data_IF_238975905941
#
_entry.id   IF_238975905941
#
_cell.length_a   1.000
_cell.length_b   1.000
_cell.length_c   1.000
_cell.angle_alpha   90.00
_cell.angle_beta   90.00
_cell.angle_gamma   90.00
#
_symmetry.space_group_name_H-M   'P 1'
#
loop_
_entity.id
_entity.type
_entity.pdbx_description
1 polymer ?
#
# COMPACT_ATOMS: atom_id res chain seq x y z
N UNK A 1 -10.63 -7.07 -29.51
CA UNK A 1 -8.96 -6.25 -29.73
C UNK A 1 -8.66 -6.12 -28.58
N UNK A 2 -6.99 -7.01 -28.26
CA UNK A 2 -7.06 -7.46 -26.53
C UNK A 2 -6.37 -6.11 -26.83
N UNK A 3 -6.86 -5.22 -25.62
CA UNK A 3 -5.82 -3.81 -25.03
C UNK A 3 -4.83 -4.46 -24.78
N UNK A 4 -3.04 -4.35 -24.95
CA UNK A 4 -2.28 -4.85 -24.76
C UNK A 4 -1.71 -3.95 -23.52
N UNK A 5 -2.06 -4.37 -22.13
CA UNK A 5 -1.99 -3.75 -20.61
C UNK A 5 -0.27 -3.88 -20.23
N UNK A 6 0.83 -4.48 -21.11
CA UNK A 6 1.65 -3.86 -20.45
C UNK A 6 2.31 -2.77 -21.80
N UNK A 7 2.09 -2.29 -22.33
CA UNK A 7 1.88 -0.69 -23.15
C UNK A 7 1.97 0.32 -22.01
N UNK A 8 0.84 0.02 -21.15
CA UNK A 8 0.48 0.76 -20.11
C UNK A 8 1.29 1.08 -18.95
N UNK A 9 1.40 -0.29 -18.71
CA UNK A 9 1.85 -0.46 -17.35
C UNK A 9 3.74 -0.60 -17.29
N UNK A 10 3.92 -0.81 -17.98
CA UNK A 10 5.73 -0.84 -18.12
C UNK A 10 6.09 0.05 -18.33
N UNK A 11 6.11 1.59 -18.63
CA UNK A 11 6.37 2.63 -18.59
C UNK A 11 5.88 3.69 -17.29
N UNK A 12 5.15 2.97 -16.89
CA UNK A 12 4.83 3.40 -15.19
C UNK A 12 5.72 3.11 -13.83
N UNK A 13 5.93 1.84 -14.32
CA UNK A 13 6.68 0.72 -13.29
C UNK A 13 8.60 1.42 -13.62
N UNK A 14 8.24 1.22 -14.78
CA UNK A 14 10.07 2.04 -15.42
C UNK A 14 10.17 3.53 -14.64
N UNK A 15 9.22 4.65 -14.98
CA UNK A 15 9.20 5.95 -14.59
C UNK A 15 9.15 5.85 -12.99
N UNK A 16 8.81 4.93 -11.84
CA UNK A 16 8.77 4.40 -10.30
C UNK A 16 9.71 4.07 -10.54
N UNK A 17 10.86 3.41 -11.06
CA UNK A 17 12.18 2.49 -10.98
C UNK A 17 13.02 3.77 -11.55
N UNK A 18 12.85 4.42 -12.26
CA UNK A 18 13.79 5.66 -12.49
C UNK A 18 13.96 6.49 -11.32
N UNK A 19 12.48 6.80 -10.50
CA UNK A 19 12.52 7.63 -9.26
C UNK A 19 13.33 7.06 -8.29
N UNK A 20 13.19 6.17 -8.27
CA UNK A 20 13.28 5.38 -6.86
C UNK A 20 15.41 5.44 -7.50
N UNK A 21 15.41 5.04 -8.57
CA UNK A 21 17.11 5.26 -8.27
C UNK A 21 17.87 6.48 -8.45
N UNK A 22 16.83 8.00 -9.07
CA UNK A 22 17.67 8.95 -8.62
C UNK A 22 17.21 9.65 -7.64
N UNK A 23 16.17 9.10 -6.85
CA UNK A 23 15.62 9.90 -5.24
C UNK A 23 15.56 9.32 -4.17
N UNK A 24 15.96 7.81 -4.21
CA UNK A 24 15.99 7.09 -3.06
C UNK A 24 14.56 6.55 -2.33
N UNK A 25 14.73 7.07 -1.19
CA UNK A 25 14.05 6.34 -0.15
C UNK A 25 12.68 8.25 -0.68
N UNK A 26 12.51 8.95 -0.81
CA UNK A 26 12.15 9.82 -0.93
C UNK A 26 11.00 9.30 -2.36
N UNK A 27 11.12 9.18 -3.53
CA UNK A 27 10.39 8.46 -4.04
C UNK A 27 9.54 7.51 -3.66
N UNK A 28 10.36 6.04 -3.02
CA UNK A 28 9.25 5.20 -2.01
C UNK A 28 8.55 5.88 -1.46
N UNK A 29 8.88 6.92 -0.36
CA UNK A 29 7.69 7.95 -0.12
C UNK A 29 6.56 8.01 -0.72
N UNK A 30 6.74 9.03 -1.66
CA UNK A 30 6.45 9.58 -2.45
C UNK A 30 5.59 8.63 -3.30
N UNK A 31 5.77 7.16 -3.75
CA UNK A 31 5.07 6.31 -4.96
C UNK A 31 3.99 5.40 -3.47
N UNK A 32 4.56 5.45 -1.64
CA UNK A 32 3.55 4.27 -1.24
C UNK A 32 2.47 5.74 -0.60
N UNK A 33 2.43 7.01 -0.62
CA UNK A 33 1.84 8.23 -0.55
C UNK A 33 0.71 8.13 -1.92
N UNK A 34 1.03 8.28 -3.02
CA UNK A 34 0.18 8.25 -4.24
C UNK A 34 -0.61 7.19 -4.32
N UNK A 35 0.15 6.19 -3.56
CA UNK A 35 -0.86 4.05 -3.71
C UNK A 35 -1.53 4.42 -3.21
N UNK A 36 -1.65 4.95 -1.84
CA UNK A 36 -3.22 4.92 -0.84
C UNK A 36 -3.90 5.73 -1.25
N UNK A 37 -3.64 6.65 -2.41
CA UNK A 37 -4.93 7.74 -2.93
C UNK A 37 -5.47 7.27 -4.24
N UNK A 38 -4.58 7.05 -4.98
CA UNK A 38 -5.57 6.73 -6.25
C UNK A 38 -4.52 5.22 -7.26
N UNK A 39 -3.43 5.56 -6.87
CA UNK A 39 -2.75 4.59 -8.24
C UNK A 39 -3.01 2.93 -7.64
N UNK A 40 -2.60 2.25 -8.93
CA UNK A 40 -3.41 0.66 -8.99
C UNK A 40 -1.99 -0.11 -8.52
N UNK A 41 -0.95 0.37 -8.37
CA UNK A 41 0.24 -0.61 -8.01
C UNK A 41 0.83 -0.58 -6.57
N UNK A 42 0.68 -1.61 -6.35
CA UNK A 42 1.22 -1.83 -4.57
C UNK A 42 2.85 -1.43 -4.58
N UNK A 43 3.19 -0.44 -3.97
CA UNK A 43 4.66 -0.08 -3.39
C UNK A 43 5.64 -0.87 -2.99
N UNK A 44 5.76 -2.42 -3.02
CA UNK A 44 6.32 -3.25 -2.89
C UNK A 44 7.16 -3.71 -3.78
N UNK A 45 6.54 -3.12 -5.26
CA UNK A 45 6.91 -3.20 -6.82
C UNK A 45 8.45 -2.30 -6.79
N UNK A 46 8.04 -0.87 -5.73
CA UNK A 46 9.16 0.10 -5.52
C UNK A 46 9.94 -0.42 -4.68
N UNK A 47 10.05 -0.81 -3.54
CA UNK A 47 10.41 -1.17 -2.37
C UNK A 47 11.48 -2.42 -2.92
N UNK A 48 11.58 -2.98 -3.42
CA UNK A 48 12.46 -4.66 -4.05
C UNK A 48 13.55 -3.70 -4.72
N UNK A 49 13.01 -2.74 -5.55
CA UNK A 49 15.23 -2.66 -6.42
C UNK A 49 15.54 -1.03 -5.32
N UNK A 50 14.90 -0.82 -4.87
CA UNK A 50 15.37 0.01 -3.62
C UNK A 50 16.13 -0.71 -2.62
N UNK A 51 15.83 -1.75 -2.39
CA UNK A 51 16.70 -2.00 -1.47
C UNK A 51 17.92 -3.28 -2.48
N UNK A 52 17.73 -3.71 -3.59
CA UNK A 52 18.48 -4.18 -4.29
C UNK A 52 19.58 -3.23 -4.56
N UNK A 53 19.52 -2.02 -5.56
CA UNK A 53 20.41 -0.89 -5.31
C UNK A 53 21.02 -0.35 -3.74
N UNK A 54 21.15 -0.63 -2.93
CA UNK A 54 21.48 -0.79 -1.72
C UNK A 54 20.88 0.35 -0.89
N UNK A 55 19.52 0.29 -0.70
CA UNK A 55 18.98 1.61 0.56
C UNK A 55 18.57 0.54 1.35
N UNK A 56 18.96 1.14 2.68
CA UNK A 56 19.41 0.61 4.11
C UNK A 56 17.44 0.42 4.29
N UNK A 57 17.40 -1.03 4.42
CA UNK A 57 16.06 -1.74 4.91
C UNK A 57 15.07 -0.82 5.90
N UNK A 58 16.10 -0.91 6.89
CA UNK A 58 15.25 -0.11 7.81
C UNK A 58 14.65 1.31 7.43
N UNK A 59 15.04 2.04 6.65
CA UNK A 59 14.96 3.31 6.00
C UNK A 59 13.67 3.12 5.05
N UNK A 60 14.03 2.31 4.13
CA UNK A 60 13.02 1.76 3.53
C UNK A 60 11.28 1.39 3.76
N UNK A 61 11.34 0.86 5.02
CA UNK A 61 10.05 0.32 5.67
C UNK A 61 9.72 1.57 6.31
N UNK A 62 10.55 2.43 6.59
CA UNK A 62 9.85 3.58 7.36
C UNK A 62 9.20 4.53 6.33
N UNK A 63 9.64 4.91 5.12
CA UNK A 63 9.64 5.60 4.12
C UNK A 63 8.24 5.09 3.14
N UNK A 64 8.40 3.84 3.10
CA UNK A 64 6.84 3.45 2.70
C UNK A 64 5.94 3.56 3.55
N UNK A 65 6.40 3.16 4.97
CA UNK A 65 5.24 3.04 5.86
C UNK A 65 4.25 4.55 6.20
N UNK A 66 5.66 5.60 6.48
CA UNK A 66 4.60 6.82 6.36
C UNK A 66 4.14 7.48 5.49
N UNK A 67 4.94 7.21 4.05
CA UNK A 67 3.84 7.51 2.85
C UNK A 67 2.85 7.20 3.32
N UNK A 68 2.75 5.38 3.13
CA UNK A 68 1.41 4.92 3.01
C UNK A 68 0.43 5.50 3.84
N UNK A 69 0.38 5.74 5.11
CA UNK A 69 -0.27 5.88 6.27
C UNK A 69 -0.10 7.51 6.01
N UNK A 70 0.59 8.53 5.39
CA UNK A 70 -0.11 9.82 5.16
C UNK A 70 -1.19 9.90 4.05
N UNK A 71 -0.93 9.12 2.88
CA UNK A 71 -1.59 8.76 1.79
C UNK A 71 -3.11 8.12 2.43
N UNK A 72 -2.78 7.49 2.83
CA UNK A 72 -4.35 7.15 3.63
C UNK A 72 -5.11 7.91 4.36
N UNK A 73 -4.33 8.79 5.13
CA UNK A 73 -5.54 9.90 5.70
C UNK A 73 -6.17 10.92 4.89
N UNK A 74 -5.49 11.19 3.51
CA UNK A 74 -6.12 11.76 2.63
C UNK A 74 -7.19 10.78 1.93
N UNK A 75 -6.61 9.67 1.89
CA UNK A 75 -7.76 8.75 1.09
C UNK A 75 -9.27 8.55 2.17
N UNK A 76 -8.72 8.78 3.51
CA UNK A 76 -9.74 8.89 4.57
C UNK A 76 -11.25 9.80 4.33
N UNK A 77 -10.75 10.99 4.13
CA UNK A 77 -11.04 12.85 3.69
C UNK A 77 -11.91 12.38 2.69
N UNK A 78 -11.19 12.15 1.70
CA UNK A 78 -11.70 12.05 0.21
C UNK A 78 -13.10 10.94 -0.13
N UNK A 79 -12.57 9.81 0.76
CA UNK A 79 -13.89 8.75 0.65
C UNK A 79 -15.16 9.51 1.78
N UNK A 80 -14.55 9.64 2.62
CA UNK A 80 -15.57 9.62 3.81
C UNK A 80 -16.45 11.24 2.49
N UNK A 81 -16.19 11.68 1.76
CA UNK A 81 -17.25 12.93 1.08
C UNK A 81 -17.44 12.36 -0.07
N UNK A 82 -16.73 11.39 -0.94
CA UNK A 82 -17.00 10.78 -2.24
C UNK A 82 -16.99 9.98 -2.41
N UNK A 83 -16.68 8.84 -1.65
CA UNK A 83 -16.83 7.75 -1.82
C UNK A 83 -17.90 6.86 -2.10
N UNK A 84 -18.73 6.99 -1.44
CA UNK A 84 -20.20 6.47 -1.48
C UNK A 84 -20.52 6.79 -3.34
N UNK A 85 -20.40 7.81 -3.57
CA UNK A 85 -20.73 8.16 -5.23
C UNK A 85 -19.83 8.38 -6.00
N UNK A 86 -18.77 7.67 -6.09
CA UNK A 86 -17.63 7.17 -6.46
C UNK A 86 -18.15 5.56 -6.64
N UNK A 87 -17.96 5.07 -5.63
CA UNK A 87 -18.43 3.51 -5.43
C UNK A 87 -19.95 3.16 -6.35
N UNK A 88 -20.57 3.54 -6.61
CA UNK A 88 -21.91 3.56 -7.15
C UNK A 88 -21.59 3.41 -8.47
N UNK A 89 -20.59 4.78 -8.80
CA UNK A 89 -20.55 5.10 -10.35
C UNK A 89 -19.64 4.22 -11.12
N UNK A 90 -18.35 3.52 -10.19
CA UNK A 90 -17.88 2.36 -10.87
C UNK A 90 -17.98 1.08 -10.55
N UNK A 91 -18.28 0.71 -9.89
CA UNK A 91 -19.27 -0.95 -9.13
C UNK A 91 -20.48 -1.22 -9.99
N UNK A 92 -21.16 -0.06 -10.16
CA UNK A 92 -22.81 -0.34 -10.95
C UNK A 92 -23.58 -1.30 -10.24
N UNK A 93 -23.59 -1.65 -9.08
CA UNK A 93 -23.98 -2.99 -8.64
C UNK A 93 -23.74 -2.89 -6.95
N UNK A 94 -24.98 -2.52 -6.65
CA UNK A 94 -25.16 -2.70 -4.50
C UNK A 94 -24.71 -3.87 -4.36
N UNK A 95 -24.80 -5.19 -4.97
CA UNK A 95 -23.80 -6.14 -4.11
C UNK A 95 -22.65 -6.41 -3.80
N UNK A 96 -21.70 -5.52 -4.32
CA UNK A 96 -20.44 -5.82 -4.03
C UNK A 96 -20.63 -4.08 -2.83
N UNK A 97 -21.69 -3.19 -2.99
CA UNK A 97 -21.58 -2.23 -1.79
C UNK A 97 -21.87 -2.87 -0.70
N UNK A 98 -23.41 -4.07 -0.48
CA UNK A 98 -23.49 -4.31 0.91
C UNK A 98 -22.44 -5.64 1.10
N UNK A 99 -21.66 -6.44 0.26
CA UNK A 99 -21.24 -7.50 0.80
C UNK A 99 -19.44 -6.65 1.75
N UNK A 100 -19.01 -5.86 1.01
CA UNK A 100 -18.19 -5.10 1.99
C UNK A 100 -18.66 -4.22 2.39
N UNK A 101 -20.07 -3.31 3.53
CA UNK A 101 -20.21 -3.34 4.12
C UNK A 101 -20.47 -4.07 5.29
N UNK A 102 -20.86 -5.38 4.79
CA UNK A 102 -20.95 -6.10 6.06
C UNK A 102 -19.83 -7.22 6.34
N UNK A 103 -19.16 -7.24 5.17
CA UNK A 103 -17.86 -7.32 5.54
C UNK A 103 -17.32 -6.63 6.97
N UNK A 104 -17.20 -5.36 6.62
CA UNK A 104 -16.52 -3.92 7.64
C UNK A 104 -17.50 -4.21 8.79
N UNK A 105 -18.65 -4.45 9.03
CA UNK A 105 -19.47 -4.22 10.15
C UNK A 105 -18.86 -5.51 11.06
N UNK A 106 -18.60 -6.36 10.11
CA UNK A 106 -18.51 -8.12 10.85
C UNK A 106 -16.87 -7.78 11.70
N UNK A 107 -16.10 -7.26 11.02
CA UNK A 107 -14.55 -7.33 11.34
C UNK A 107 -13.78 -5.80 11.27
N UNK A 108 -14.65 -4.85 10.92
CA UNK A 108 -14.36 -3.43 11.34
C UNK A 108 -12.51 -3.54 10.90
N UNK A 109 -11.79 -2.90 12.24
CA UNK A 109 -10.14 -2.38 12.08
C UNK A 109 -9.59 -3.96 11.29
N UNK A 110 -10.11 -4.98 12.55
CA UNK A 110 -9.10 -6.34 12.28
C UNK A 110 -9.26 -6.41 10.18
N UNK A 111 -10.70 -6.89 9.76
CA UNK A 111 -10.80 -6.53 8.17
C UNK A 111 -9.87 -5.76 7.40
N UNK A 112 -9.50 -4.50 8.18
CA UNK A 112 -8.90 -3.99 7.35
C UNK A 112 -7.05 -4.72 7.53
N UNK A 113 -6.50 -5.07 8.64
CA UNK A 113 -5.38 -5.00 9.19
C UNK A 113 -5.36 -6.53 8.28
N UNK A 114 -6.43 -7.76 7.98
CA UNK A 114 -6.02 -9.00 7.52
C UNK A 114 -5.78 -8.37 6.18
N UNK A 115 -6.67 -7.69 5.15
CA UNK A 115 -7.10 -7.40 3.60
C UNK A 115 -5.66 -6.54 3.12
N UNK A 116 -4.93 -5.93 4.22
CA UNK A 116 -3.64 -5.07 3.60
C UNK A 116 -2.81 -6.38 4.26
N UNK A 117 -2.77 -6.78 4.33
CA UNK A 117 -1.91 -8.16 4.17
C UNK A 117 -1.68 -9.15 2.91
N UNK A 118 -3.01 -9.04 2.72
CA UNK A 118 -3.47 -10.16 1.70
C UNK A 118 -2.67 -9.33 0.15
N UNK A 119 -2.99 -10.50 -1.26
CA UNK A 119 -2.70 -9.65 -2.55
C UNK A 119 -3.70 -8.90 -2.94
N UNK A 120 -4.72 -8.65 -2.12
CA UNK A 120 -6.31 -7.97 -2.51
C UNK A 120 -5.92 -6.70 -2.73
N UNK A 121 -6.60 -5.80 -3.83
CA UNK A 121 -6.44 -4.16 -3.42
C UNK A 121 -6.78 -3.83 -2.22
N UNK A 122 -5.89 -3.45 -1.41
CA UNK A 122 -6.20 -2.75 -0.36
C UNK A 122 -7.08 -1.48 0.02
N UNK A 123 -6.10 -0.61 -1.26
CA UNK A 123 -7.19 0.87 -1.19
C UNK A 123 -8.58 0.66 -1.19
N UNK A 124 -9.26 -0.36 -2.45
CA UNK A 124 -10.81 -0.42 -2.45
C UNK A 124 -11.08 -0.38 -0.81
N UNK A 125 -10.46 -1.98 0.20
CA UNK A 125 -11.16 -1.82 1.21
C UNK A 125 -10.49 -0.16 2.16
N UNK A 126 -9.56 0.43 2.17
CA UNK A 126 -9.32 1.74 2.84
C UNK A 126 -10.80 2.99 2.57
N UNK A 127 -10.95 2.78 0.94
CA UNK A 127 -11.77 3.65 0.61
C UNK A 127 -13.41 3.11 1.21
N UNK A 128 -13.42 2.10 1.09
CA UNK A 128 -15.12 1.64 1.51
C UNK A 128 -14.85 1.67 2.94
N UNK A 129 -14.31 1.56 3.94
CA UNK A 129 -14.07 1.63 5.38
C UNK A 129 -14.34 3.15 5.46
N UNK A 130 -13.64 4.13 4.85
CA UNK A 130 -13.83 5.86 5.38
C UNK A 130 -15.31 6.48 4.61
N UNK A 131 -15.93 5.37 3.41
CA UNK A 131 -17.76 5.58 2.64
C UNK A 131 -18.29 5.56 3.76
N UNK A 132 -17.96 4.30 4.70
CA UNK A 132 -18.93 3.51 5.98
C UNK A 132 -18.73 3.94 7.01
N UNK A 133 -18.06 5.65 7.04
CA UNK A 133 -17.48 6.46 8.61
C UNK A 133 -17.12 5.72 9.61
N UNK A 134 -16.22 4.91 9.19
CA UNK A 134 -15.03 3.74 10.19
C UNK A 134 -14.47 5.13 11.20
N UNK A 135 -14.42 4.98 12.66
CA UNK A 135 -13.86 6.30 13.32
C UNK A 135 -12.19 6.46 12.93
N UNK A 136 -11.94 7.74 12.47
CA UNK A 136 -10.25 7.78 11.83
C UNK A 136 -9.33 7.42 12.81
N UNK A 137 -9.70 7.48 14.18
CA UNK A 137 -8.55 7.11 14.87
C UNK A 137 -8.37 5.44 14.52
N UNK A 138 -9.22 4.67 14.74
CA UNK A 138 -9.92 3.23 14.25
C UNK A 138 -8.84 2.67 12.98
N UNK A 139 -9.68 3.70 11.60
CA UNK A 139 -9.14 3.41 10.69
C UNK A 139 -7.69 3.77 10.54
N UNK A 140 -7.02 4.73 10.60
CA UNK A 140 -5.54 5.06 10.54
C UNK A 140 -4.30 4.15 11.00
N UNK A 141 -5.23 3.53 12.60
CA UNK A 141 -4.04 2.40 13.48
C UNK A 141 -4.50 0.80 12.68
N UNK A 142 -5.00 1.02 12.34
CA UNK A 142 -5.68 -0.29 11.30
C UNK A 142 -4.52 -0.30 10.01
N UNK A 143 -4.87 0.75 8.92
CA UNK A 143 -3.57 0.93 8.43
C UNK A 143 -2.50 0.71 8.51
N UNK A 144 -1.72 1.83 9.43
CA UNK A 144 -0.66 1.64 10.03
C UNK A 144 0.12 0.94 10.34
N UNK A 145 -0.39 -0.13 11.34
CA UNK A 145 -0.40 -1.74 11.51
C UNK A 145 -0.20 -2.89 10.15
N UNK A 146 -1.61 -2.60 9.53
CA UNK A 146 -1.30 -3.70 8.33
C UNK A 146 0.02 -3.09 7.44
N UNK A 147 0.24 -1.94 6.84
CA UNK A 147 1.60 -0.93 6.25
C UNK A 147 2.41 -1.60 7.12
N UNK A 148 2.77 -1.84 8.38
CA UNK A 148 3.64 -1.62 9.49
C UNK A 148 3.98 -3.88 8.90
N UNK A 149 3.15 -4.29 8.59
CA UNK A 149 3.36 -5.88 8.81
C UNK A 149 3.66 -6.12 7.13
N UNK A 150 2.42 -5.61 5.97
CA UNK A 150 3.17 -5.65 4.76
C UNK A 150 4.27 -5.27 4.28
N UNK A 151 4.63 -4.37 4.45
CA UNK A 151 6.32 -3.58 4.43
C UNK A 151 7.09 -4.35 4.85
N UNK A 152 6.99 -5.07 6.32
CA UNK A 152 7.69 -5.68 6.93
C UNK A 152 8.18 -6.95 6.73
N UNK A 153 7.21 -7.78 6.01
CA UNK A 153 7.31 -9.06 5.67
C UNK A 153 8.29 -9.03 4.03
N UNK A 154 8.08 -7.84 3.27
CA UNK A 154 9.09 -7.38 1.68
C UNK A 154 10.43 -6.77 2.07
N UNK A 155 10.80 -6.40 3.80
CA UNK A 155 11.99 -5.69 4.02
C UNK A 155 12.66 -6.99 5.13
N UNK A 156 12.16 -7.81 5.61
CA UNK A 156 12.16 -8.66 6.51
C UNK A 156 13.81 -9.72 6.19
N UNK A 157 13.89 -10.54 4.52
CA UNK A 157 15.16 -11.25 4.33
C UNK A 157 16.05 -10.19 3.90
N UNK A 158 15.71 -9.28 3.37
CA UNK A 158 17.42 -8.10 3.58
C UNK A 158 17.45 -7.38 4.78
N UNK A 159 17.23 -7.66 5.96
CA UNK A 159 17.16 -7.19 7.57
C UNK A 159 17.71 -8.23 7.82
N UNK A 160 17.41 -9.72 7.45
CA UNK A 160 18.08 -11.01 8.11
C UNK A 160 19.63 -10.73 7.07
N UNK A 161 19.64 -10.66 6.02
CA UNK A 161 21.10 -10.88 5.21
C UNK A 161 21.58 -9.70 5.44
N UNK A 162 21.23 -8.43 6.29
CA UNK A 162 22.31 -7.41 6.83
C UNK A 162 22.73 -7.96 8.00
N UNK A 163 22.10 -8.39 8.95
CA UNK A 163 22.08 -9.01 10.40
C UNK A 163 23.25 -10.01 10.49
N UNK A 164 23.29 -10.92 9.59
CA UNK A 164 23.73 -12.42 9.14
C UNK A 164 25.16 -11.75 8.82
N UNK A 165 25.34 -10.80 7.74
CA UNK A 165 26.85 -10.23 7.24
C UNK A 165 27.35 -9.72 8.39
N UNK A 166 26.85 -9.18 8.91
CA UNK A 166 26.95 -7.99 10.29
C UNK A 166 27.68 -9.04 11.03
N UNK A 167 27.52 -10.10 11.54
CA UNK A 167 28.21 -11.45 12.23
C UNK A 167 28.85 -11.83 11.46
N UNK A 168 29.33 -11.82 10.23
CA UNK A 168 30.15 -12.83 9.84
C UNK A 168 29.38 -14.46 9.34
N UNK A 169 28.34 -14.27 9.97
CA UNK A 169 27.97 -16.01 9.88
C UNK A 169 27.34 -16.44 8.34
N UNK A 170 27.34 -15.11 7.60
CA UNK A 170 27.09 -15.18 6.20
C UNK A 170 27.91 -15.60 5.58
N UNK A 171 28.01 -17.06 4.35
CA UNK A 171 28.95 -17.50 3.98
C UNK A 171 29.18 -16.79 2.51
N UNK A 172 30.54 -16.19 2.16
CA UNK A 172 30.61 -15.58 0.84
C UNK A 172 30.12 -14.02 0.81
#
# INVERSE_FOLDING_TARGET
MSIDLSAFINPFIDFGLYLVHKYGLWAIFLLGFSESIFQPFPTEIFMIPGLTIGLNWFWVLVASTVGSTLGAVITYYLASKYGERLYRKFFKSDKYYDKTNRFLEKWGPMGLIIVGITPIPFELICWSASAFKMPFKTYIIAVFVSRVLKHGIIVAPFGLYAFLKSYGIWPF
#
